data_IF_857396314991
#
_entry.id   IF_857396314991
#
_cell.length_a   1.000
_cell.length_b   1.000
_cell.length_c   1.000
_cell.angle_alpha   90.00
_cell.angle_beta   90.00
_cell.angle_gamma   90.00
#
_symmetry.space_group_name_H-M   'P 1'
#
loop_
_entity.id
_entity.type
_entity.pdbx_description
1 polymer ?
#
# COMPACT_ATOMS: atom_id res chain seq x y z
N UNK A 1 93.89 42.02 5.76
CA UNK A 1 92.88 42.77 5.69
C UNK A 1 92.56 42.49 4.11
N UNK A 2 91.11 41.83 3.13
CA UNK A 2 90.24 40.96 4.01
C UNK A 2 89.96 40.59 2.69
N UNK A 3 89.60 39.14 2.80
CA UNK A 3 88.82 37.99 2.66
C UNK A 3 87.77 38.24 1.53
N UNK A 4 87.35 36.87 1.33
CA UNK A 4 86.00 36.75 0.40
C UNK A 4 85.76 37.37 -0.67
N UNK A 5 85.53 36.95 -1.90
CA UNK A 5 83.87 36.03 -1.55
C UNK A 5 83.72 34.86 -2.94
N UNK A 6 82.85 33.70 -2.26
CA UNK A 6 83.30 32.16 -3.65
C UNK A 6 81.88 32.55 -3.89
N UNK A 7 81.70 32.28 -5.37
CA UNK A 7 80.64 32.45 -5.83
C UNK A 7 80.37 30.91 -5.81
N UNK A 8 79.37 30.14 -5.18
CA UNK A 8 78.73 28.91 -5.32
C UNK A 8 77.82 29.53 -6.24
N UNK A 9 77.48 28.61 -7.59
CA UNK A 9 76.33 28.14 -8.35
C UNK A 9 75.44 27.12 -7.87
N UNK A 10 74.31 27.55 -7.27
CA UNK A 10 73.32 26.71 -6.66
C UNK A 10 72.69 26.43 -8.25
N UNK A 11 72.92 25.58 -8.56
CA UNK A 11 71.94 24.47 -9.16
C UNK A 11 70.24 24.61 -8.94
N UNK A 12 69.54 24.28 -9.49
CA UNK A 12 67.97 24.35 -9.23
C UNK A 12 67.61 22.69 -9.46
N UNK A 13 67.44 21.85 -8.24
CA UNK A 13 67.47 20.77 -8.12
C UNK A 13 65.70 20.63 -8.06
N UNK A 14 65.15 19.96 -9.37
CA UNK A 14 63.78 19.47 -9.83
C UNK A 14 63.22 18.42 -9.20
N UNK A 15 62.57 19.56 -8.04
CA UNK A 15 61.78 18.59 -7.68
C UNK A 15 60.81 18.04 -8.00
N UNK A 16 60.19 17.64 -9.10
CA UNK A 16 58.92 17.69 -10.02
C UNK A 16 58.60 15.86 -10.23
N UNK A 17 59.72 15.11 -9.73
CA UNK A 17 59.49 13.31 -9.83
C UNK A 17 59.06 12.77 -9.09
N UNK A 18 58.48 13.73 -7.84
CA UNK A 18 57.70 12.58 -6.84
C UNK A 18 55.99 12.51 -6.95
N UNK A 19 55.31 13.45 -7.59
CA UNK A 19 53.92 13.50 -8.12
C UNK A 19 53.24 12.31 -8.66
N UNK A 20 53.84 11.37 -9.43
CA UNK A 20 53.27 10.55 -10.66
C UNK A 20 53.12 9.32 -10.21
N UNK A 21 54.45 8.70 -8.55
CA UNK A 21 54.27 7.52 -8.26
C UNK A 21 52.99 7.30 -7.35
N UNK A 22 52.03 8.55 -6.77
CA UNK A 22 50.50 8.32 -6.52
C UNK A 22 49.34 7.80 -7.46
N UNK A 23 49.44 8.24 -8.83
CA UNK A 23 48.25 7.51 -9.56
C UNK A 23 48.44 5.62 -9.46
N UNK A 24 50.09 5.35 -9.69
CA UNK A 24 50.24 3.65 -9.80
C UNK A 24 49.95 3.20 -8.76
N UNK A 25 49.92 3.90 -7.20
CA UNK A 25 49.21 3.31 -6.21
C UNK A 25 48.11 3.28 -6.01
N UNK A 26 47.35 4.37 -6.80
CA UNK A 26 45.74 4.21 -6.60
C UNK A 26 45.16 2.78 -7.57
N UNK A 27 46.11 2.58 -8.63
CA UNK A 27 45.64 1.64 -9.33
C UNK A 27 45.81 0.24 -8.87
N UNK A 28 47.17 0.11 -8.01
CA UNK A 28 47.56 -1.44 -7.42
C UNK A 28 46.35 -1.68 -6.32
N UNK A 29 46.39 -0.42 -5.71
CA UNK A 29 45.58 -0.39 -4.44
C UNK A 29 44.02 -1.09 -5.05
N UNK A 30 43.04 -0.29 -5.93
CA UNK A 30 41.80 -0.52 -6.68
C UNK A 30 41.93 -2.50 -7.78
N UNK A 31 43.73 -2.90 -7.87
CA UNK A 31 43.64 -4.10 -8.08
C UNK A 31 43.15 -5.25 -6.98
N UNK A 32 43.87 -4.72 -5.94
CA UNK A 32 44.40 -5.63 -4.52
C UNK A 32 42.67 -5.51 -3.98
N UNK A 33 41.96 -4.36 -4.06
CA UNK A 33 40.42 -4.87 -3.55
C UNK A 33 39.79 -5.59 -4.28
N UNK A 34 39.51 -5.54 -5.62
CA UNK A 34 39.59 -6.60 -6.72
C UNK A 34 39.86 -7.93 -6.45
N UNK A 35 40.48 -8.23 -6.44
CA UNK A 35 40.87 -9.46 -6.00
C UNK A 35 40.88 -9.96 -4.41
N UNK A 36 41.03 -8.89 -3.74
CA UNK A 36 40.10 -9.31 -2.33
C UNK A 36 39.14 -9.46 -1.95
N UNK A 37 38.04 -8.94 -2.85
CA UNK A 37 36.22 -8.90 -3.32
C UNK A 37 36.27 -10.27 -3.91
N UNK A 38 36.85 -10.89 -4.43
CA UNK A 38 37.08 -11.92 -5.46
C UNK A 38 36.86 -13.62 -4.92
N UNK A 39 37.68 -13.10 -3.37
CA UNK A 39 38.02 -14.16 -2.43
C UNK A 39 38.02 -14.38 -1.56
N UNK A 40 37.35 -13.28 -1.05
CA UNK A 40 36.62 -13.54 0.40
C UNK A 40 35.09 -13.39 0.08
N UNK A 41 34.83 -14.34 -0.58
CA UNK A 41 33.09 -15.11 -1.02
C UNK A 41 32.45 -14.75 0.15
N UNK A 42 32.67 -14.94 1.65
CA UNK A 42 32.36 -15.17 3.18
C UNK A 42 32.20 -13.43 3.42
N UNK A 43 32.76 -12.79 2.96
CA UNK A 43 32.42 -11.31 3.31
C UNK A 43 31.59 -10.50 1.99
N UNK A 44 30.76 -11.19 0.84
CA UNK A 44 30.03 -10.79 -0.02
C UNK A 44 28.99 -10.33 0.80
N UNK A 45 28.32 -8.64 1.07
CA UNK A 45 26.99 -8.50 1.63
C UNK A 45 25.79 -9.45 0.94
N UNK A 46 25.13 -9.73 1.97
CA UNK A 46 24.53 -10.92 1.67
C UNK A 46 23.42 -10.34 0.60
N UNK A 47 23.29 -10.25 -0.46
CA UNK A 47 22.54 -9.79 -1.74
C UNK A 47 20.81 -9.10 -0.86
N UNK A 48 20.60 -7.79 -0.73
CA UNK A 48 19.37 -7.55 0.23
C UNK A 48 18.07 -8.67 -0.57
N UNK A 49 17.55 -8.94 0.78
CA UNK A 49 17.33 -10.14 0.13
C UNK A 49 15.52 -9.22 -0.86
N UNK A 50 15.33 -9.77 -2.18
CA UNK A 50 15.07 -9.09 -3.07
C UNK A 50 14.26 -8.38 -3.04
N UNK A 51 13.84 -6.91 -3.51
CA UNK A 51 12.08 -6.41 -2.63
C UNK A 51 11.07 -7.26 -2.97
N UNK A 52 10.44 -8.13 -2.56
CA UNK A 52 9.51 -8.75 -2.53
C UNK A 52 8.62 -8.03 -3.58
N UNK A 53 7.89 -8.63 -4.81
CA UNK A 53 7.39 -8.14 -5.87
C UNK A 53 6.14 -7.62 -4.88
N UNK A 54 5.16 -6.39 -5.15
CA UNK A 54 4.16 -6.07 -4.68
C UNK A 54 2.78 -6.96 -5.39
N UNK A 55 2.19 -7.35 -3.83
CA UNK A 55 0.98 -8.53 -4.10
C UNK A 55 0.11 -7.66 -5.00
N UNK A 56 -0.27 -6.58 -5.71
CA UNK A 56 -0.91 -6.23 -6.74
C UNK A 56 -0.09 -6.03 -8.20
N UNK A 57 1.14 -6.09 -7.75
CA UNK A 57 1.96 -6.46 -9.45
C UNK A 57 1.70 -7.71 -10.18
N UNK A 58 1.15 -8.94 -9.12
CA UNK A 58 1.33 -9.79 -10.33
C UNK A 58 -0.04 -9.91 -10.80
N UNK A 59 0.27 -10.62 -12.17
CA UNK A 59 -0.52 -10.76 -13.00
C UNK A 59 -2.07 -11.31 -12.63
N UNK A 60 -1.53 -12.93 -12.35
CA UNK A 60 -2.59 -13.96 -11.62
C UNK A 60 -3.50 -13.54 -10.31
N UNK A 61 -3.15 -12.53 -9.74
CA UNK A 61 -4.05 -11.89 -8.62
C UNK A 61 -4.71 -11.17 -9.00
N UNK A 62 -4.43 -10.16 -10.32
CA UNK A 62 -5.55 -9.47 -10.75
C UNK A 62 -6.46 -10.00 -11.64
N UNK A 63 -5.82 -11.21 -12.16
CA UNK A 63 -6.76 -11.78 -13.12
C UNK A 63 -7.89 -12.61 -11.87
N UNK A 64 -7.61 -13.30 -11.20
CA UNK A 64 -8.34 -13.86 -10.23
C UNK A 64 -9.11 -12.76 -9.66
N UNK A 65 -9.14 -11.58 -9.53
CA UNK A 65 -10.05 -10.40 -9.37
C UNK A 65 -10.82 -10.37 -9.92
N UNK A 66 -10.43 -10.36 -11.36
CA UNK A 66 -11.10 -10.05 -12.83
C UNK A 66 -12.27 -11.16 -13.23
N UNK A 67 -11.98 -12.58 -12.97
CA UNK A 67 -12.97 -13.28 -13.19
C UNK A 67 -13.47 -13.56 -12.33
N UNK A 68 -13.46 -13.56 -10.77
CA UNK A 68 -14.70 -13.48 -10.10
C UNK A 68 -15.72 -12.08 -9.76
N UNK A 69 -14.87 -10.99 -9.99
CA UNK A 69 -16.24 -9.82 -10.10
C UNK A 69 -16.96 -9.97 -11.41
N UNK A 70 -16.07 -9.73 -12.72
CA UNK A 70 -16.62 -9.57 -13.90
C UNK A 70 -17.17 -10.54 -14.92
N UNK A 71 -16.74 -11.94 -13.99
CA UNK A 71 -17.12 -13.01 -15.03
C UNK A 71 -18.08 -13.87 -14.15
N UNK A 72 -17.95 -13.50 -12.43
CA UNK A 72 -18.78 -14.28 -11.83
C UNK A 72 -18.84 -15.55 -11.63
N UNK A 73 -17.09 -16.08 -11.71
CA UNK A 73 -17.18 -17.37 -12.12
C UNK A 73 -17.06 -18.38 -10.83
N UNK A 74 -17.31 -19.43 -10.55
CA UNK A 74 -16.65 -20.07 -9.36
C UNK A 74 -15.30 -20.07 -8.97
N UNK A 75 -14.84 -20.53 -7.69
CA UNK A 75 -13.79 -20.80 -7.82
C UNK A 75 -12.76 -22.03 -8.26
N UNK A 76 -13.61 -23.47 -8.48
CA UNK A 76 -13.28 -24.15 -8.98
C UNK A 76 -13.35 -23.74 -10.43
N UNK A 77 -13.75 -23.04 -11.46
CA UNK A 77 -13.79 -23.12 -12.62
C UNK A 77 -12.61 -21.91 -12.51
N UNK A 78 -12.24 -20.80 -11.60
CA UNK A 78 -11.08 -20.04 -11.84
C UNK A 78 -9.79 -21.37 -11.41
N UNK A 79 -9.74 -21.42 -10.78
CA UNK A 79 -8.70 -22.60 -10.16
C UNK A 79 -8.10 -23.51 -11.66
N UNK A 80 -9.14 -23.90 -12.29
CA UNK A 80 -9.03 -24.74 -13.85
C UNK A 80 -8.57 -24.04 -14.72
N UNK A 81 -9.04 -22.84 -14.78
CA UNK A 81 -8.84 -21.71 -15.62
C UNK A 81 -7.45 -20.99 -15.97
N UNK A 82 -7.02 -21.17 -14.49
CA UNK A 82 -5.70 -20.57 -14.38
C UNK A 82 -4.28 -22.23 -14.28
N UNK A 83 -4.58 -23.27 -13.97
CA UNK A 83 -3.80 -24.00 -14.11
C UNK A 83 -3.72 -24.79 -15.93
N UNK A 84 -4.98 -24.42 -16.48
CA UNK A 84 -4.95 -24.73 -18.14
C UNK A 84 -3.73 -23.46 -19.01
N UNK A 85 -3.86 -21.97 -18.21
CA UNK A 85 -3.01 -21.32 -18.60
C UNK A 85 -1.72 -20.92 -18.26
N UNK A 86 -1.35 -21.70 -17.08
CA UNK A 86 -0.27 -22.54 -16.88
C UNK A 86 0.63 -23.23 -17.42
N UNK A 87 -0.78 -24.37 -17.47
CA UNK A 87 -0.35 -25.88 -18.58
C UNK A 87 0.38 -25.08 -19.95
N UNK A 88 -0.49 -24.06 -20.21
CA UNK A 88 -0.07 -23.85 -21.85
C UNK A 88 1.14 -22.71 -21.90
N UNK A 89 2.12 -22.13 -20.57
CA UNK A 89 3.30 -21.72 -20.78
C UNK A 89 4.29 -22.70 -20.19
N UNK A 90 3.83 -24.37 -19.89
CA UNK A 90 4.70 -24.97 -19.49
C UNK A 90 5.18 -24.97 -18.21
N UNK A 91 4.40 -24.07 -17.16
CA UNK A 91 4.23 -23.96 -15.67
C UNK A 91 3.43 -25.28 -15.08
N UNK A 92 3.83 -25.66 -13.84
CA UNK A 92 3.06 -26.62 -13.39
C UNK A 92 1.73 -25.82 -12.70
N UNK A 93 0.83 -26.99 -12.84
CA UNK A 93 -1.00 -27.08 -12.24
C UNK A 93 -0.88 -27.10 -11.09
N UNK A 94 -0.43 -26.18 -10.22
CA UNK A 94 -0.63 -26.47 -8.55
C UNK A 94 -1.44 -25.36 -7.70
N UNK A 95 -2.35 -24.65 -8.96
CA UNK A 95 -3.33 -23.80 -8.25
C UNK A 95 -4.43 -24.91 -7.43
N UNK A 96 -4.84 -24.64 -6.23
CA UNK A 96 -5.99 -25.59 -5.75
C UNK A 96 -7.18 -24.29 -5.35
N UNK A 97 -8.38 -24.68 -5.93
CA UNK A 97 -9.22 -23.81 -5.11
C UNK A 97 -9.57 -23.00 -3.57
N UNK A 98 -8.88 -24.00 -2.86
CA UNK A 98 -8.96 -23.07 -1.34
C UNK A 98 -7.72 -21.88 -1.98
N UNK A 99 -6.98 -22.34 -2.92
CA UNK A 99 -5.56 -21.19 -2.90
C UNK A 99 -5.94 -20.39 -3.66
N UNK A 100 -6.42 -20.08 -4.51
CA UNK A 100 -7.22 -19.35 -5.50
C UNK A 100 -7.88 -18.58 -4.52
N UNK A 101 -9.16 -19.01 -3.85
CA UNK A 101 -10.08 -17.90 -2.95
C UNK A 101 -9.27 -17.57 -1.89
N UNK A 102 -8.17 -17.86 -1.09
CA UNK A 102 -7.04 -17.55 -0.30
C UNK A 102 -6.82 -16.29 -0.34
N UNK A 103 -6.11 -16.11 -1.89
CA UNK A 103 -5.12 -15.11 -2.70
C UNK A 103 -6.86 -13.89 -2.42
N UNK A 104 -7.60 -14.47 -3.37
CA UNK A 104 -8.84 -13.29 -3.44
C UNK A 104 -9.05 -12.31 -2.26
N UNK A 105 -9.00 -13.57 -1.05
CA UNK A 105 -9.61 -12.63 -0.12
C UNK A 105 -8.67 -11.69 0.95
N UNK A 106 -7.22 -12.08 0.67
CA UNK A 106 -6.11 -11.06 1.73
C UNK A 106 -5.31 -10.41 0.21
N UNK A 107 -5.93 -10.79 -1.19
CA UNK A 107 -4.92 -9.66 -1.78
C UNK A 107 -5.79 -8.46 -2.77
N UNK A 108 -7.23 -8.79 -2.84
CA UNK A 108 -8.53 -8.28 -3.32
C UNK A 108 -8.22 -6.89 -2.52
N UNK A 109 -9.23 -6.84 -1.82
CA UNK A 109 -8.62 -5.49 -0.95
C UNK A 109 -7.58 -4.80 -1.80
N UNK A 110 -6.35 -4.91 -1.64
CA UNK A 110 -4.85 -4.54 -1.56
C UNK A 110 -4.83 -4.17 -2.89
N UNK A 111 -5.54 -4.81 -3.86
CA UNK A 111 -5.95 -4.74 -5.73
C UNK A 111 -6.53 -3.65 -5.86
N UNK A 112 -7.73 -3.65 -5.44
CA UNK A 112 -9.02 -2.67 -5.24
C UNK A 112 -8.70 -1.15 -5.00
N UNK A 113 -7.53 -0.76 -3.89
CA UNK A 113 -7.28 -0.03 -3.34
C UNK A 113 -6.23 0.15 -4.22
N UNK A 114 -4.92 0.10 -4.85
CA UNK A 114 -4.71 0.48 -5.92
C UNK A 114 -5.42 0.75 -6.87
N UNK A 115 -6.34 0.02 -7.18
CA UNK A 115 -6.59 0.61 -8.95
C UNK A 115 -7.82 1.68 -8.71
N UNK A 116 -7.80 2.16 -7.06
CA UNK A 116 -8.98 3.95 -6.27
C UNK A 116 -10.32 3.28 -6.31
N UNK A 117 -10.79 1.82 -6.41
CA UNK A 117 -11.86 1.24 -6.36
C UNK A 117 -12.30 1.37 -4.67
N UNK A 118 -13.52 2.38 -4.53
CA UNK A 118 -14.06 2.69 -3.22
C UNK A 118 -15.06 2.00 -3.29
N UNK A 119 -15.36 1.23 -2.04
CA UNK A 119 -16.49 0.40 -2.00
C UNK A 119 -16.16 -1.25 -1.94
N UNK A 120 -15.02 -1.47 -1.95
CA UNK A 120 -14.63 -3.43 -2.10
C UNK A 120 -14.52 -3.68 -0.77
N UNK A 121 -15.67 -4.10 -0.12
CA UNK A 121 -15.82 -5.22 0.84
C UNK A 121 -15.29 -6.60 0.91
N UNK A 122 -14.28 -6.96 1.41
CA UNK A 122 -13.74 -8.32 1.47
C UNK A 122 -14.73 -9.44 1.83
N UNK A 123 -15.65 -8.76 3.07
CA UNK A 123 -16.51 -9.19 4.01
C UNK A 123 -17.55 -9.85 2.51
N UNK A 124 -17.92 -9.36 1.60
CA UNK A 124 -18.90 -9.92 0.44
C UNK A 124 -19.39 -11.39 0.00
N UNK A 125 -17.17 -11.67 -0.08
CA UNK A 125 -17.09 -12.66 -0.86
C UNK A 125 -16.27 -13.75 -0.02
N UNK A 126 -16.34 -13.15 1.85
CA UNK A 126 -16.32 -14.55 3.13
C UNK A 126 -17.25 -15.92 2.80
N UNK A 127 -17.76 -16.38 2.17
CA UNK A 127 -19.02 -17.28 1.74
C UNK A 127 -18.86 -18.33 3.16
N UNK A 128 -17.56 -18.33 4.17
CA UNK A 128 -17.52 -19.18 5.19
C UNK A 128 -17.92 -18.90 6.51
N UNK A 129 -18.18 -17.52 6.71
CA UNK A 129 -18.42 -17.07 7.89
C UNK A 129 -19.72 -17.19 8.68
N UNK A 130 -20.34 -18.20 8.91
CA UNK A 130 -21.92 -18.35 9.56
C UNK A 130 -21.86 -17.02 9.97
N UNK A 131 -23.44 -16.60 9.85
CA UNK A 131 -23.69 -14.98 10.33
C UNK A 131 -23.75 -14.82 11.92
N UNK A 132 -24.11 -15.96 12.74
CA UNK A 132 -24.22 -16.26 13.70
C UNK A 132 -23.01 -15.70 14.83
N UNK A 133 -21.65 -15.67 14.09
CA UNK A 133 -20.23 -15.75 14.74
C UNK A 133 -19.72 -14.49 14.31
N UNK A 134 -20.21 -13.85 14.42
CA UNK A 134 -19.47 -12.14 13.42
C UNK A 134 -19.73 -11.03 14.85
N UNK A 135 -19.43 -11.02 15.81
CA UNK A 135 -19.54 -10.22 16.75
C UNK A 135 -19.04 -8.81 15.83
N UNK A 136 -20.16 -7.89 15.48
CA UNK A 136 -19.83 -6.53 15.12
C UNK A 136 -18.63 -5.40 15.09
N UNK A 137 -17.79 -6.09 14.06
CA UNK A 137 -16.38 -5.42 14.26
C UNK A 137 -16.81 -4.21 14.03
N UNK A 138 -16.90 -2.78 14.87
CA UNK A 138 -16.95 -1.41 14.54
C UNK A 138 -15.83 -0.86 13.97
N UNK A 139 -15.25 0.17 12.93
CA UNK A 139 -14.14 0.61 12.43
C UNK A 139 -13.13 1.12 13.83
N UNK A 140 -11.89 0.16 13.31
CA UNK A 140 -10.91 0.60 13.94
C UNK A 140 -9.54 0.16 12.63
N UNK A 141 -9.23 1.42 11.94
CA UNK A 141 -7.95 1.59 12.70
C UNK A 141 -6.60 1.41 12.58
N UNK A 142 -6.03 1.82 11.87
CA UNK A 142 -5.05 1.11 11.42
C UNK A 142 -3.70 0.91 12.27
N UNK A 143 -3.10 -0.66 12.29
CA UNK A 143 -2.01 -1.52 12.68
C UNK A 143 -1.57 -2.19 11.88
N UNK A 144 -0.20 -1.95 11.64
CA UNK A 144 0.74 -3.02 11.02
C UNK A 144 1.12 -4.06 12.09
N UNK A 145 0.72 -5.21 12.04
CA UNK A 145 1.40 -5.81 13.14
C UNK A 145 1.15 -7.63 12.36
N UNK A 146 2.42 -8.14 11.62
CA UNK A 146 2.55 -9.16 11.29
C UNK A 146 3.03 -10.07 12.34
N UNK A 147 2.10 -11.27 12.54
CA UNK A 147 2.27 -11.81 14.22
C UNK A 147 1.87 -13.17 13.79
N UNK A 148 2.61 -14.79 12.81
CA UNK A 148 2.54 -15.69 13.69
C UNK A 148 2.95 -16.25 14.21
N UNK A 149 1.69 -16.61 15.28
CA UNK A 149 1.90 -16.98 16.83
C UNK A 149 0.69 -17.12 17.64
N UNK A 150 0.04 -18.38 17.71
CA UNK A 150 -0.25 -18.68 19.09
C UNK A 150 -1.16 -17.72 19.61
N UNK A 151 -2.59 -18.64 19.95
CA UNK A 151 -3.03 -16.97 20.87
C UNK A 151 -2.43 -17.34 22.22
N UNK A 152 -2.19 -15.92 22.72
CA UNK A 152 -2.35 -15.75 24.04
C UNK A 152 -4.06 -14.74 23.59
N UNK A 153 -4.60 -15.82 24.38
CA UNK A 153 -5.66 -15.42 25.29
C UNK A 153 -5.62 -14.05 26.10
N UNK A 154 -6.09 -12.77 25.11
CA UNK A 154 -6.26 -11.13 25.56
C UNK A 154 -6.85 -11.68 26.42
N UNK A 155 -6.35 -11.99 28.19
CA UNK A 155 -7.44 -12.24 29.18
C UNK A 155 -8.01 -10.53 29.34
N UNK A 156 -9.20 -10.84 29.00
CA UNK A 156 -10.35 -9.44 29.47
C UNK A 156 -10.18 -9.44 30.78
N UNK A 157 -9.75 -8.30 30.78
CA UNK A 157 -9.61 -7.89 31.85
C UNK A 157 -11.18 -6.90 32.46
N UNK A 158 -11.80 -8.15 33.03
CA UNK A 158 -12.95 -7.98 33.61
C UNK A 158 -12.67 -6.74 34.95
N UNK A 159 -13.36 -5.61 33.97
CA UNK A 159 -12.99 -3.91 35.41
C UNK A 159 -12.34 -2.58 34.23
N UNK A 160 -11.89 -2.77 32.81
CA UNK A 160 -11.35 -2.10 31.84
C UNK A 160 -12.28 -1.89 30.90
N UNK A 161 -14.02 -2.70 30.67
CA UNK A 161 -14.87 -2.34 29.54
C UNK A 161 -15.56 -1.14 29.23
N UNK A 162 -15.68 -0.35 29.93
CA UNK A 162 -16.22 1.08 30.20
C UNK A 162 -15.31 1.86 29.34
N UNK A 163 -13.77 1.87 29.74
CA UNK A 163 -12.90 2.34 29.30
C UNK A 163 -12.35 2.61 28.09
N UNK A 164 -12.80 1.05 27.35
CA UNK A 164 -12.18 0.87 26.30
C UNK A 164 -13.41 1.00 25.30
N UNK A 165 -14.30 1.12 25.92
CA UNK A 165 -15.57 1.73 25.18
C UNK A 165 -15.75 3.37 24.94
N UNK A 166 -15.51 4.25 25.82
CA UNK A 166 -15.42 5.52 25.95
C UNK A 166 -13.95 5.66 24.91
N UNK A 167 -13.00 5.13 24.23
CA UNK A 167 -12.13 5.90 23.32
C UNK A 167 -12.48 5.62 22.10
N UNK A 168 -13.49 4.73 21.94
CA UNK A 168 -13.91 4.08 20.76
C UNK A 168 -14.98 5.08 20.04
N UNK A 169 -15.91 6.07 21.15
CA UNK A 169 -16.89 6.65 20.90
C UNK A 169 -16.36 8.08 20.10
N UNK A 170 -16.69 8.48 18.70
CA UNK A 170 -16.21 9.53 18.93
C UNK A 170 -16.92 10.96 19.41
N UNK A 171 -15.91 11.52 20.25
CA UNK A 171 -16.06 12.44 20.76
C UNK A 171 -16.84 13.72 19.58
N UNK A 172 -17.92 14.07 20.23
CA UNK A 172 -18.67 15.44 19.75
C UNK A 172 -17.45 16.43 19.92
N UNK A 173 -16.99 16.73 19.11
CA UNK A 173 -16.00 18.53 19.70
C UNK A 173 -17.46 19.27 19.76
N UNK A 174 -16.90 20.67 20.39
CA UNK A 174 -18.37 21.43 20.77
C UNK A 174 -18.57 22.14 19.46
N UNK A 175 -19.77 22.80 19.51
CA UNK A 175 -19.92 23.46 18.53
C UNK A 175 -19.18 24.56 17.54
N UNK A 176 -18.56 25.01 19.17
CA UNK A 176 -17.59 26.46 19.00
C UNK A 176 -16.42 25.86 18.44
N UNK A 177 -15.97 24.91 18.78
CA UNK A 177 -14.23 24.49 18.36
C UNK A 177 -14.90 24.27 16.66
N UNK A 178 -15.89 23.48 16.63
CA UNK A 178 -16.20 23.23 15.22
C UNK A 178 -16.12 24.17 14.22
N UNK A 179 -16.85 25.20 14.73
CA UNK A 179 -17.10 26.61 13.89
C UNK A 179 -15.49 27.55 13.51
N UNK A 180 -14.17 27.04 14.57
CA UNK A 180 -13.52 27.41 14.84
C UNK A 180 -12.53 26.97 14.04
N UNK A 181 -12.38 25.74 13.99
CA UNK A 181 -11.71 24.72 12.71
C UNK A 181 -12.58 24.76 11.25
N UNK A 182 -13.59 25.09 11.32
CA UNK A 182 -14.42 25.06 9.69
C UNK A 182 -13.74 26.92 9.73
N UNK A 183 -13.14 27.55 10.18
CA UNK A 183 -12.81 28.68 10.00
C UNK A 183 -11.77 28.99 9.09
N UNK A 184 -10.86 27.96 9.46
CA UNK A 184 -9.41 27.54 8.84
C UNK A 184 -9.48 27.53 7.57
N UNK A 185 -8.05 28.05 6.42
CA UNK A 185 -8.70 28.35 4.68
C UNK A 185 -8.41 26.51 4.46
N UNK A 186 -7.48 25.94 4.69
CA UNK A 186 -7.83 24.39 4.19
C UNK A 186 -8.98 23.64 4.56
N UNK A 187 -9.66 23.68 6.08
CA UNK A 187 -11.09 23.46 5.77
C UNK A 187 -12.18 23.85 5.58
N UNK A 188 -11.93 25.34 4.87
CA UNK A 188 -13.33 25.80 4.16
C UNK A 188 -13.06 25.15 2.41
N UNK A 189 -12.36 25.28 2.33
CA UNK A 189 -12.00 24.91 0.96
C UNK A 189 -12.62 23.09 0.85
N UNK A 190 -11.71 22.67 2.02
CA UNK A 190 -13.11 21.18 1.94
C UNK A 190 -14.39 20.78 1.77
N UNK A 191 -14.65 22.12 2.57
CA UNK A 191 -16.08 22.31 2.81
C UNK A 191 -16.89 22.64 1.67
N UNK A 192 -16.06 23.91 1.09
CA UNK A 192 -17.03 24.24 -0.47
C UNK A 192 -16.74 22.86 -1.10
N UNK A 193 -15.77 22.09 -1.67
CA UNK A 193 -15.62 20.90 -2.19
C UNK A 193 -16.71 19.92 -2.48
N UNK A 194 -16.96 19.43 -0.75
CA UNK A 194 -18.04 18.89 -0.15
C UNK A 194 -19.28 19.13 -0.53
N UNK A 195 -19.54 20.65 -0.38
CA UNK A 195 -21.31 21.05 -0.66
C UNK A 195 -20.80 21.19 -2.16
N UNK A 196 -20.19 21.28 -3.10
CA UNK A 196 -20.27 21.07 -4.75
C UNK A 196 -20.60 19.77 -5.11
N UNK A 197 -19.79 18.69 -4.37
CA UNK A 197 -20.03 17.62 -4.51
C UNK A 197 -21.06 17.11 -4.10
N UNK A 198 -22.13 17.76 -3.16
CA UNK A 198 -23.63 17.18 -2.66
C UNK A 198 -24.76 17.65 -4.08
N UNK A 199 -24.37 19.12 -4.28
CA UNK A 199 -24.99 19.75 -5.10
C UNK A 199 -25.15 18.75 -6.50
N UNK A 200 -23.92 18.45 -6.76
CA UNK A 200 -24.10 17.37 -8.13
C UNK A 200 -24.36 16.58 -8.46
N UNK A 201 -25.25 15.91 -7.14
CA UNK A 201 -25.31 13.99 -6.50
C UNK A 201 -26.71 14.53 -6.12
N UNK A 202 -27.08 15.57 -5.52
CA UNK A 202 -28.43 16.06 -4.97
C UNK A 202 -29.56 14.90 -5.71
N UNK A 203 -29.69 15.25 -6.82
CA UNK A 203 -30.91 14.40 -7.54
C UNK A 203 -30.55 12.76 -7.39
N UNK A 204 -29.08 12.28 -7.49
CA UNK A 204 -29.33 10.67 -6.96
C UNK A 204 -29.51 10.43 -5.83
N UNK A 205 -29.05 11.00 -4.79
CA UNK A 205 -29.60 11.08 -3.13
C UNK A 205 -30.83 10.98 -3.20
N UNK A 206 -31.82 11.94 -3.65
CA UNK A 206 -32.91 12.07 -3.99
C UNK A 206 -33.44 10.86 -4.51
N UNK A 207 -32.89 9.74 -5.77
CA UNK A 207 -33.71 8.95 -6.06
C UNK A 207 -33.24 7.95 -5.63
N UNK A 208 -32.24 7.87 -4.72
CA UNK A 208 -32.12 6.75 -3.62
C UNK A 208 -32.97 6.73 -2.21
N UNK A 209 -33.27 7.82 -1.82
CA UNK A 209 -34.19 7.81 -1.21
C UNK A 209 -35.77 7.27 -1.28
N UNK A 210 -36.17 8.15 -2.69
CA UNK A 210 -37.56 7.56 -3.03
C UNK A 210 -37.46 5.87 -3.27
N UNK A 211 -35.74 4.94 -3.97
CA UNK A 211 -36.23 3.83 -3.72
C UNK A 211 -36.16 3.36 -2.53
N UNK A 212 -35.47 3.84 -1.54
CA UNK A 212 -35.35 3.15 -0.27
C UNK A 212 -37.03 3.59 0.01
N UNK A 213 -37.84 4.42 -0.45
CA UNK A 213 -39.02 4.20 0.85
C UNK A 213 -40.13 3.57 -0.17
N UNK A 214 -39.81 3.73 -1.48
CA UNK A 214 -40.67 3.14 -2.57
C UNK A 214 -40.42 1.10 -2.85
N UNK A 215 -39.35 0.70 -2.65
CA UNK A 215 -38.69 0.02 -2.98
C UNK A 215 -38.34 -0.48 -5.13
N UNK A 216 -38.31 0.47 -5.59
CA UNK A 216 -38.65 0.99 -7.14
C UNK A 216 -37.21 1.77 -7.12
N UNK A 217 -36.48 1.63 -8.38
CA UNK A 217 -35.50 2.34 -8.64
C UNK A 217 -35.95 3.26 -9.68
N UNK A 218 -35.64 4.22 -9.89
CA UNK A 218 -35.80 5.87 -10.27
C UNK A 218 -34.68 6.17 -10.83
N UNK A 219 -34.53 7.41 -12.01
CA UNK A 219 -33.49 8.03 -12.86
C UNK A 219 -33.82 9.24 -12.11
N UNK A 220 -32.33 9.60 -11.41
CA UNK A 220 -32.60 11.08 -10.71
C UNK A 220 -32.78 12.02 -12.19
N UNK A 221 -32.61 12.10 -13.38
CA UNK A 221 -33.26 12.89 -13.83
C UNK A 221 -34.72 13.27 -14.05
N UNK A 222 -35.07 11.87 -13.78
CA UNK A 222 -36.69 11.59 -13.78
C UNK A 222 -37.19 13.07 -12.76
N UNK A 223 -36.46 12.38 -11.35
CA UNK A 223 -36.58 12.73 -10.72
C UNK A 223 -36.82 14.27 -10.50
N UNK A 224 -35.68 14.65 -10.99
CA UNK A 224 -35.55 16.14 -10.96
C UNK A 224 -36.76 17.05 -11.80
N UNK A 225 -36.90 16.38 -13.10
CA UNK A 225 -37.53 16.82 -14.03
C UNK A 225 -39.07 16.94 -13.48
N UNK A 226 -39.11 15.70 -12.69
CA UNK A 226 -40.88 15.84 -12.14
C UNK A 226 -41.12 16.89 -11.12
N UNK A 227 -39.99 16.88 -10.54
CA UNK A 227 -39.94 17.88 -9.15
C UNK A 227 -40.17 19.48 -9.52
N UNK A 228 -39.45 19.82 -10.74
CA UNK A 228 -39.90 20.91 -11.44
C UNK A 228 -40.90 21.37 -12.19
N UNK A 229 -41.61 20.78 -12.66
CA UNK A 229 -42.87 20.43 -12.83
C UNK A 229 -43.86 20.92 -12.29
N UNK A 230 -43.76 20.28 -10.94
CA UNK A 230 -44.99 20.86 -9.65
C UNK A 230 -44.73 22.37 -9.30
#
# INVERSE_FOLDING_TARGET
MVAGEDEGATTPTDDRASHLEGADGLKRARAIKAEISNSLSILQPKKPAGLRRRVEDDPENQLIKTLRQDHQMSWDAIANYLNEERLKRGEPANLTTPAVYSRFVRNGPRIASALGEVGFDPKDYMHLRNPAQTPSSGPRGGGLGFGIGSGRKRVRQEGNEGHELQNNMRKKSSLGEQARELEREDMAEMLVSAVANVERNFWTLVADEMERTSARLFDARACESRFHSI
#
